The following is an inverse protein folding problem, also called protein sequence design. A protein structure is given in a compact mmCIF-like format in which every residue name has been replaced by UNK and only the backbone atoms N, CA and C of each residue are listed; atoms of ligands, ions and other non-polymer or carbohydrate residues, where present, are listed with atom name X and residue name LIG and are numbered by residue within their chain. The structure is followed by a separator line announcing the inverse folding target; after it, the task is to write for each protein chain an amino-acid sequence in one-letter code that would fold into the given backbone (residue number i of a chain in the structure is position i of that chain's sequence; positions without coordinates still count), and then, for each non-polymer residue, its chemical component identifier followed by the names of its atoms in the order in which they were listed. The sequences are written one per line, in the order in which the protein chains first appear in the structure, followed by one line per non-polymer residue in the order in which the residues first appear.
data_IF_549947983359
#
_entry.id   IF_549947983359
#
_cell.length_a   1.000
_cell.length_b   1.000
_cell.length_c   1.000
_cell.angle_alpha   90.00
_cell.angle_beta   90.00
_cell.angle_gamma   90.00
#
_symmetry.space_group_name_H-M   'P 1'
#
loop_
_entity.id
_entity.type
_entity.pdbx_description
1 polymer ?
#
# COMPACT_ATOMS: atom_id res chain seq x y z
N UNK A 1 -38.42 -9.36 11.01
CA UNK A 1 -36.91 -9.80 12.13
C UNK A 1 -36.68 -9.39 12.74
N UNK A 2 -37.04 -9.74 14.63
CA UNK A 2 -37.32 -9.35 15.89
C UNK A 2 -35.67 -9.19 16.36
N UNK A 3 -35.44 -7.40 16.21
CA UNK A 3 -34.08 -7.39 16.70
C UNK A 3 -34.11 -7.45 18.44
N UNK A 4 -33.42 -8.86 18.69
CA UNK A 4 -33.12 -9.30 19.87
C UNK A 4 -32.21 -7.94 20.65
N UNK A 5 -32.43 -6.93 21.27
CA UNK A 5 -31.43 -6.17 21.55
C UNK A 5 -30.85 -6.25 22.70
N UNK A 6 -31.63 -7.16 23.49
CA UNK A 6 -30.78 -7.52 25.28
C UNK A 6 -29.74 -8.64 24.99
N UNK A 7 -29.74 -9.20 24.47
CA UNK A 7 -29.11 -10.61 23.60
C UNK A 7 -27.53 -10.42 23.31
N UNK A 8 -28.29 -8.85 22.74
CA UNK A 8 -26.46 -8.57 21.62
C UNK A 8 -25.83 -7.32 22.14
N UNK A 9 -26.37 -6.54 23.35
CA UNK A 9 -26.08 -5.50 24.05
C UNK A 9 -24.57 -6.23 24.40
N UNK A 10 -24.39 -7.30 24.72
CA UNK A 10 -23.07 -8.07 25.20
C UNK A 10 -22.26 -8.08 24.35
N UNK A 11 -22.21 -8.05 22.99
CA UNK A 11 -21.12 -8.52 22.11
C UNK A 11 -20.80 -7.05 21.70
N UNK A 12 -21.54 -5.95 22.19
CA UNK A 12 -21.34 -4.23 22.08
C UNK A 12 -19.49 -3.87 22.18
N UNK A 13 -19.09 -4.42 23.26
CA UNK A 13 -18.02 -3.89 23.28
C UNK A 13 -16.99 -4.67 23.07
N UNK A 14 -16.79 -5.97 22.48
CA UNK A 14 -16.34 -6.09 21.91
C UNK A 14 -16.42 -6.60 20.27
N UNK A 15 -17.72 -5.56 20.09
CA UNK A 15 -17.22 -5.29 18.26
C UNK A 15 -16.87 -3.87 18.26
N UNK A 16 -17.01 -2.86 19.34
CA UNK A 16 -16.39 -1.83 19.38
C UNK A 16 -15.03 -1.75 19.62
N UNK A 17 -13.95 -2.80 20.53
CA UNK A 17 -12.83 -2.36 20.33
C UNK A 17 -11.93 -2.83 18.96
N UNK A 18 -12.47 -3.27 18.24
CA UNK A 18 -12.10 -3.45 16.32
C UNK A 18 -12.44 -1.62 15.72
N UNK A 19 -13.12 -0.94 16.73
CA UNK A 19 -13.50 0.95 15.42
C UNK A 19 -12.36 1.32 15.87
N UNK A 20 -11.88 2.13 15.03
CA UNK A 20 -10.82 3.41 15.12
C UNK A 20 -11.44 4.56 15.62
N UNK A 21 -12.44 4.94 16.44
CA UNK A 21 -12.76 6.33 17.14
C UNK A 21 -11.95 7.40 17.03
N UNK A 22 -11.05 7.24 17.60
CA UNK A 22 -10.00 8.17 17.47
C UNK A 22 -9.56 8.87 15.93
N UNK A 23 -9.30 7.61 14.79
CA UNK A 23 -9.69 8.29 13.60
C UNK A 23 -10.75 8.98 13.21
N UNK A 24 -11.62 9.22 13.76
CA UNK A 24 -13.24 9.50 13.47
C UNK A 24 -13.00 11.11 13.84
N UNK A 25 -14.07 11.99 13.24
CA UNK A 25 -14.23 13.35 13.53
C UNK A 25 -15.13 13.07 15.00
N UNK A 26 -14.51 14.39 15.82
CA UNK A 26 -14.88 14.68 16.87
C UNK A 26 -16.30 14.99 16.94
N UNK A 27 -17.33 15.78 15.95
CA UNK A 27 -18.29 16.04 15.73
C UNK A 27 -19.45 14.33 15.69
N UNK A 28 -18.84 13.22 14.77
CA UNK A 28 -19.29 12.34 14.52
C UNK A 28 -19.20 11.48 15.98
N UNK A 29 -17.94 11.39 16.61
CA UNK A 29 -18.03 10.79 18.36
C UNK A 29 -18.76 11.20 19.13
N UNK A 30 -18.80 12.97 19.16
CA UNK A 30 -19.90 13.34 20.02
C UNK A 30 -21.19 13.09 19.88
N UNK A 31 -21.62 13.56 18.23
CA UNK A 31 -23.16 13.65 18.43
C UNK A 31 -23.70 12.23 17.97
N UNK A 32 -23.07 11.10 17.60
CA UNK A 32 -24.02 10.19 16.79
C UNK A 32 -23.41 8.80 18.02
N UNK A 33 -21.61 8.62 18.02
CA UNK A 33 -21.75 7.24 18.91
C UNK A 33 -21.99 7.82 20.86
N UNK A 34 -21.36 8.89 20.73
CA UNK A 34 -21.90 9.17 22.51
C UNK A 34 -23.18 9.37 23.00
N UNK A 35 -23.99 9.74 21.98
CA UNK A 35 -25.50 9.91 22.31
C UNK A 35 -26.08 8.42 22.33
N UNK A 36 -25.27 7.36 21.48
CA UNK A 36 -26.61 6.25 21.74
C UNK A 36 -26.52 5.83 22.75
N UNK A 37 -27.59 5.24 23.26
CA UNK A 37 -28.02 5.04 24.62
C UNK A 37 -27.50 3.37 24.97
N UNK A 38 -26.93 2.41 23.91
CA UNK A 38 -26.40 1.45 24.05
C UNK A 38 -24.75 1.63 24.75
N UNK A 39 -24.41 2.17 23.85
CA UNK A 39 -22.88 3.04 23.85
C UNK A 39 -22.97 3.67 25.45
N UNK A 40 -24.12 4.67 25.96
CA UNK A 40 -23.78 5.06 27.29
C UNK A 40 -24.23 3.93 28.41
N UNK A 41 -25.28 3.19 28.08
CA UNK A 41 -25.36 1.86 29.39
C UNK A 41 -24.14 1.28 29.54
N UNK A 42 -22.98 0.83 28.80
CA UNK A 42 -21.70 0.11 28.89
C UNK A 42 -20.55 1.02 29.63
N UNK A 43 -19.87 0.58 30.13
CA UNK A 43 -18.57 1.42 31.11
C UNK A 43 -17.48 1.12 30.00
N UNK A 44 -17.33 -0.18 29.37
CA UNK A 44 -15.95 -0.86 28.11
C UNK A 44 -16.04 0.33 26.88
N UNK A 45 -17.66 0.51 26.90
CA UNK A 45 -17.87 1.21 25.27
C UNK A 45 -17.94 2.92 26.04
N UNK A 46 -18.00 3.30 27.11
CA UNK A 46 -17.79 5.11 27.14
C UNK A 46 -16.08 4.75 27.27
N UNK A 47 -15.24 3.58 27.61
CA UNK A 47 -14.15 3.91 28.16
C UNK A 47 -13.17 3.89 26.55
N UNK A 48 -13.89 3.39 25.63
CA UNK A 48 -12.93 3.53 24.09
C UNK A 48 -13.55 4.68 23.50
N UNK A 49 -14.57 5.64 23.76
CA UNK A 49 -14.97 6.83 23.57
C UNK A 49 -13.87 7.83 24.11
N UNK A 50 -13.82 7.35 25.12
CA UNK A 50 -13.13 8.64 26.11
C UNK A 50 -11.55 8.71 25.40
N UNK A 51 -10.81 7.39 25.16
CA UNK A 51 -9.64 7.05 24.82
C UNK A 51 -9.77 8.07 23.14
N UNK A 52 -10.95 8.07 22.46
CA UNK A 52 -10.81 8.76 21.33
C UNK A 52 -11.12 10.24 21.16
N UNK A 53 -11.98 10.44 22.47
CA UNK A 53 -11.87 12.14 23.15
C UNK A 53 -10.24 12.74 23.67
N UNK A 54 -9.91 11.91 23.70
CA UNK A 54 -8.46 12.08 24.35
C UNK A 54 -7.42 12.48 23.46
N UNK A 55 -7.74 11.55 22.72
CA UNK A 55 -6.71 11.83 21.44
C UNK A 55 -6.75 12.65 19.83
N UNK A 56 -8.48 13.18 20.80
CA UNK A 56 -8.63 13.95 19.22
C UNK A 56 -8.02 15.64 20.16
N UNK A 57 -8.16 15.47 21.73
CA UNK A 57 -8.47 16.85 22.52
C UNK A 57 -6.75 17.36 22.92
N UNK A 58 -5.69 16.18 22.90
CA UNK A 58 -4.31 16.23 22.97
C UNK A 58 -3.83 15.84 22.07
N UNK A 59 -3.56 16.91 21.20
CA UNK A 59 -2.74 16.65 20.06
C UNK A 59 -1.15 16.59 20.00
N UNK A 60 -0.67 16.67 21.18
CA UNK A 60 1.04 17.57 21.45
C UNK A 60 1.32 15.64 22.17
N UNK A 61 0.25 15.28 22.91
CA UNK A 61 0.39 13.93 23.36
C UNK A 61 -0.08 12.33 22.59
N UNK A 62 0.15 13.11 21.33
CA UNK A 62 -0.55 11.52 20.37
C UNK A 62 0.75 10.82 20.40
N UNK A 63 1.99 11.35 20.29
CA UNK A 63 2.96 9.95 20.15
C UNK A 63 3.13 9.27 21.28
N UNK A 64 3.18 9.35 22.96
CA UNK A 64 2.10 8.74 23.56
C UNK A 64 1.06 7.78 23.55
N UNK A 65 0.11 8.13 23.27
CA UNK A 65 -1.24 7.68 22.63
C UNK A 65 -1.26 6.38 21.45
N UNK A 66 -0.65 6.27 21.46
CA UNK A 66 0.21 5.23 20.14
C UNK A 66 -0.52 3.57 20.66
N UNK A 67 -1.52 3.37 19.41
CA UNK A 67 -2.24 1.43 20.15
C UNK A 67 -2.79 1.64 18.62
N UNK A 68 -3.13 -0.02 18.56
CA UNK A 68 -4.28 -0.42 17.14
C UNK A 68 -5.50 0.76 16.99
N UNK A 69 -6.16 1.15 17.70
CA UNK A 69 -7.05 1.78 17.01
C UNK A 69 -6.70 3.75 16.93
N UNK A 70 -5.58 3.85 17.12
CA UNK A 70 -5.05 5.23 17.08
C UNK A 70 -4.44 5.26 16.16
N UNK A 71 -3.90 4.66 15.22
CA UNK A 71 -3.41 4.19 13.84
C UNK A 71 -3.80 3.62 12.52
N UNK A 72 -4.31 4.58 12.08
CA UNK A 72 -4.53 4.32 10.84
C UNK A 72 -4.61 2.84 9.81
N UNK A 73 -5.00 2.18 9.04
CA UNK A 73 -4.90 0.88 8.77
C UNK A 73 -3.77 1.16 7.60
N UNK A 74 -2.87 0.38 8.02
CA UNK A 74 -1.92 0.09 6.95
C UNK A 74 -2.86 -1.10 5.78
N UNK A 75 -3.08 -0.85 4.62
CA UNK A 75 -3.46 -1.84 3.18
C UNK A 75 -2.65 -3.56 3.80
N UNK A 76 -3.60 -4.35 4.09
CA UNK A 76 -2.84 -5.61 4.29
C UNK A 76 -2.54 -5.89 2.86
N UNK A 77 -1.35 -6.48 2.54
CA UNK A 77 -0.67 -7.13 1.58
C UNK A 77 -0.82 -6.27 -0.14
N UNK A 78 -0.40 -4.67 -0.10
CA UNK A 78 0.21 -4.14 -1.15
C UNK A 78 1.44 -3.20 -0.37
N UNK A 79 3.14 -3.82 -0.46
CA UNK A 79 3.72 -2.83 -0.40
C UNK A 79 3.95 -1.60 -1.88
N UNK A 80 3.42 -0.59 -1.48
CA UNK A 80 3.34 0.19 -2.12
C UNK A 80 4.89 0.66 -2.52
N UNK A 81 5.52 0.01 -3.34
CA UNK A 81 7.14 0.27 -3.92
C UNK A 81 7.04 0.68 -5.38
N UNK A 82 7.94 1.73 -5.17
CA UNK A 82 8.53 2.46 -6.74
C UNK A 82 9.64 2.11 -7.22
N UNK A 83 9.41 1.44 -8.68
CA UNK A 83 10.74 0.61 -9.09
C UNK A 83 11.02 1.17 -10.48
N UNK A 84 12.28 1.74 -10.14
CA UNK A 84 13.53 2.24 -11.49
C UNK A 84 14.13 1.32 -12.57
N UNK A 85 13.45 1.18 -13.41
CA UNK A 85 13.66 0.09 -14.79
C UNK A 85 14.53 0.67 -15.93
N UNK A 86 15.85 0.12 -15.92
CA UNK A 86 16.36 0.17 -16.85
C UNK A 86 16.79 1.58 -17.15
N UNK A 87 16.77 2.06 -18.47
CA UNK A 87 17.61 3.28 -19.35
C UNK A 87 19.05 3.23 -19.31
N UNK A 88 19.56 4.81 -19.74
CA UNK A 88 21.00 4.82 -20.30
C UNK A 88 21.76 5.65 -19.12
N UNK A 89 22.74 4.60 -19.15
CA UNK A 89 23.85 5.43 -17.98
C UNK A 89 25.08 5.31 -18.81
N UNK A 90 25.94 6.30 -18.86
CA UNK A 90 27.40 5.68 -19.40
C UNK A 90 27.88 5.69 -20.63
N UNK A 91 26.82 6.34 -21.18
CA UNK A 91 26.48 5.54 -23.09
C UNK A 91 26.23 3.89 -23.18
N UNK A 92 25.44 3.54 -22.50
CA UNK A 92 24.88 1.78 -22.70
C UNK A 92 23.88 1.87 -21.83
N UNK A 93 22.95 0.96 -22.46
CA UNK A 93 22.10 0.53 -21.86
C UNK A 93 22.30 -0.09 -20.80
N UNK A 94 20.76 -0.01 -19.51
CA UNK A 94 20.96 -0.78 -18.14
C UNK A 94 20.15 -1.70 -18.12
N UNK A 95 20.80 -2.72 -17.36
CA UNK A 95 19.53 -4.08 -17.17
C UNK A 95 19.00 -4.01 -15.55
N UNK A 96 20.14 -2.95 -14.82
CA UNK A 96 19.37 -2.35 -13.47
C UNK A 96 17.98 -1.99 -13.17
N UNK A 97 17.67 -2.39 -11.85
CA UNK A 97 16.20 -2.18 -11.72
C UNK A 97 16.89 -1.84 -10.11
N UNK A 98 16.32 -0.75 -9.54
CA UNK A 98 15.84 0.17 -7.92
C UNK A 98 14.97 0.08 -7.62
N UNK A 99 14.39 -0.34 -6.44
CA UNK A 99 13.13 -0.09 -6.02
C UNK A 99 13.64 0.53 -4.30
N UNK A 100 12.09 1.83 -4.49
CA UNK A 100 12.18 2.59 -3.55
C UNK A 100 11.45 1.62 -2.65
N UNK A 101 11.86 1.97 -1.16
CA UNK A 101 11.16 1.51 -0.53
C UNK A 101 10.92 2.98 1.00
N UNK A 102 9.00 3.09 0.40
CA UNK A 102 9.05 4.48 1.39
C UNK A 102 8.35 4.08 3.06
N UNK A 103 9.21 3.37 3.26
CA UNK A 103 9.08 3.24 4.57
C UNK A 103 10.29 3.64 5.83
N UNK A 104 11.15 3.61 4.39
CA UNK A 104 12.72 3.90 5.32
C UNK A 104 13.12 5.08 4.21
N UNK A 105 12.62 5.34 3.39
CA UNK A 105 13.14 6.41 2.75
C UNK A 105 14.28 5.86 1.94
N UNK A 106 14.58 4.86 1.33
CA UNK A 106 15.57 3.95 1.09
C UNK A 106 15.71 3.54 -0.75
N UNK A 107 16.49 3.59 -1.39
CA UNK A 107 16.67 2.65 -2.57
C UNK A 107 17.67 1.29 -2.14
N UNK A 108 17.09 0.61 -3.11
CA UNK A 108 17.82 -0.30 -2.85
C UNK A 108 17.77 -1.28 -4.61
N UNK A 109 19.07 -1.65 -4.57
CA UNK A 109 19.12 -3.01 -6.01
C UNK A 109 17.96 -4.22 -5.85
N UNK A 110 17.45 -4.15 -6.74
CA UNK A 110 16.76 -5.81 -6.54
C UNK A 110 17.63 -6.64 -8.54
N UNK A 111 16.67 -7.80 -8.47
CA UNK A 111 17.20 -8.72 -9.00
C UNK A 111 17.09 -7.97 -10.80
N UNK A 112 18.11 -7.99 -11.49
CA UNK A 112 18.23 -6.84 -13.18
C UNK A 112 17.32 -7.33 -13.95
N UNK A 113 17.09 -7.24 -15.12
CA UNK A 113 16.68 -7.63 -16.10
C UNK A 113 17.84 -8.76 -16.94
N UNK A 114 17.06 -9.50 -17.54
CA UNK A 114 17.98 -10.27 -18.37
C UNK A 114 18.75 -9.85 -19.82
N UNK A 115 17.61 -8.56 -20.10
CA UNK A 115 18.40 -7.96 -21.14
C UNK A 115 18.40 -6.37 -21.04
N UNK A 116 19.44 -5.26 -21.24
CA UNK A 116 19.67 -3.86 -21.15
C UNK A 116 18.32 -3.02 -21.89
N UNK A 117 17.63 -2.49 -21.56
CA UNK A 117 16.42 -1.64 -21.95
C UNK A 117 16.48 -0.19 -21.61
N UNK A 118 17.02 0.41 -22.37
CA UNK A 118 16.82 2.38 -22.37
C UNK A 118 15.06 2.26 -23.59
N UNK A 119 14.82 3.33 -22.92
CA UNK A 119 13.29 3.41 -23.48
C UNK A 119 12.38 2.48 -23.20
N UNK A 120 11.98 1.98 -22.32
CA UNK A 120 11.21 0.46 -21.94
C UNK A 120 9.95 0.85 -21.55
N UNK A 121 9.28 0.56 -21.99
CA UNK A 121 7.83 1.07 -21.28
C UNK A 121 7.35 -0.18 -20.02
N UNK A 122 7.21 0.27 -19.12
CA UNK A 122 6.30 -0.82 -17.51
C UNK A 122 5.03 -0.28 -17.52
N UNK A 123 4.64 -1.31 -17.42
CA UNK A 123 2.94 -1.28 -16.35
C UNK A 123 3.05 -3.00 -15.54
N UNK A 124 1.92 -2.72 -14.77
CA UNK A 124 1.91 -3.42 -13.77
C UNK A 124 0.79 -4.19 -14.02
N UNK A 125 0.90 -5.60 -13.89
CA UNK A 125 -0.79 -6.18 -14.55
C UNK A 125 -0.67 -7.37 -12.99
N UNK A 126 -2.08 -7.71 -12.64
CA UNK A 126 -1.91 -8.66 -11.46
C UNK A 126 -0.67 -8.94 -10.37
N UNK A 127 -0.19 -7.72 -10.30
CA UNK A 127 0.99 -8.00 -9.20
C UNK A 127 2.29 -8.13 -9.83
N UNK A 128 2.81 -8.32 -10.76
CA UNK A 128 3.58 -7.94 -12.08
C UNK A 128 4.14 -7.19 -12.37
N UNK A 129 5.39 -6.81 -12.60
CA UNK A 129 6.11 -5.60 -13.81
C UNK A 129 5.64 -6.04 -14.78
N UNK A 130 5.98 -5.47 -16.20
CA UNK A 130 6.48 -5.94 -17.11
C UNK A 130 7.30 -4.52 -17.66
N UNK A 131 8.14 -5.18 -18.20
CA UNK A 131 9.61 -4.57 -19.11
C UNK A 131 8.76 -4.54 -20.69
N UNK A 132 8.64 -3.81 -21.61
CA UNK A 132 8.35 -4.05 -23.10
C UNK A 132 8.74 -3.54 -23.49
N UNK A 133 9.90 -4.73 -24.47
CA UNK A 133 10.60 -3.71 -25.50
C UNK A 133 11.92 -2.82 -25.39
N UNK A 134 11.95 -1.79 -25.52
CA UNK A 134 13.40 -0.78 -25.55
C UNK A 134 14.23 -1.25 -26.71
N UNK A 135 15.59 -0.43 -26.22
CA UNK A 135 17.04 -0.71 -27.02
C UNK A 135 17.66 -0.95 -26.06
N UNK A 136 18.83 -2.23 -26.79
CA UNK A 136 19.78 -3.51 -25.93
C UNK A 136 21.44 -2.42 -26.20
N UNK A 137 21.29 -1.28 -26.76
CA UNK A 137 22.82 -0.59 -27.52
C UNK A 137 22.72 -1.06 -28.39
N UNK A 138 22.17 -2.20 -29.10
CA UNK A 138 22.66 -2.86 -30.60
C UNK A 138 21.29 -3.13 -31.25
N UNK A 139 20.11 -3.38 -30.91
CA UNK A 139 18.96 -3.32 -31.23
C UNK A 139 17.38 -2.99 -30.65
N UNK A 140 16.48 -2.93 -31.58
CA UNK A 140 14.89 -2.50 -30.72
C UNK A 140 14.97 -3.94 -30.42
N UNK A 141 14.61 -4.27 -28.94
CA UNK A 141 13.95 -5.31 -28.52
C UNK A 141 11.86 -5.38 -29.17
N UNK A 142 11.61 -6.64 -29.11
CA UNK A 142 10.25 -6.84 -29.05
C UNK A 142 10.27 -7.83 -27.79
N UNK A 143 10.69 -8.40 -27.23
CA UNK A 143 10.49 -9.14 -25.94
C UNK A 143 10.27 -8.66 -24.80
N UNK A 144 9.69 -9.21 -23.76
CA UNK A 144 8.48 -8.45 -23.05
C UNK A 144 9.10 -9.50 -21.45
N UNK A 145 9.85 -9.03 -20.62
CA UNK A 145 10.12 -9.75 -19.18
C UNK A 145 8.91 -8.90 -18.13
N UNK A 146 8.55 -10.07 -17.43
CA UNK A 146 7.74 -10.00 -16.05
C UNK A 146 8.75 -9.97 -14.52
N UNK A 147 8.28 -9.28 -13.43
CA UNK A 147 9.05 -9.52 -12.16
C UNK A 147 8.22 -9.48 -10.85
N UNK A 148 8.59 -10.18 -10.67
CA UNK A 148 7.54 -10.49 -9.20
C UNK A 148 8.24 -10.29 -7.93
N UNK A 149 8.01 -9.24 -7.29
CA UNK A 149 8.49 -8.15 -6.15
C UNK A 149 8.29 -9.22 -5.12
N UNK A 150 7.67 -9.75 -4.74
CA UNK A 150 7.43 -10.96 -3.63
C UNK A 150 8.93 -12.00 -3.57
N UNK A 151 8.94 -12.33 -4.59
CA UNK A 151 10.27 -13.32 -4.88
C UNK A 151 11.74 -12.59 -5.40
N UNK A 152 11.13 -11.09 -5.89
CA UNK A 152 12.94 -10.21 -6.42
C UNK A 152 13.35 -11.12 -7.93
N UNK A 153 12.29 -11.69 -8.65
CA UNK A 153 12.93 -12.35 -9.77
C UNK A 153 12.60 -11.89 -10.88
N UNK A 154 13.15 -12.12 -12.05
CA UNK A 154 12.51 -11.64 -13.57
C UNK A 154 12.12 -13.29 -14.04
N UNK A 155 10.68 -13.35 -14.81
CA UNK A 155 10.80 -14.24 -15.99
C UNK A 155 10.68 -13.64 -17.31
N UNK A 156 10.79 -14.67 -18.22
CA UNK A 156 11.10 -14.41 -19.70
C UNK A 156 10.25 -15.08 -20.39
N UNK A 157 9.44 -16.20 -19.91
CA UNK A 157 8.48 -16.38 -20.50
C UNK A 157 7.29 -16.26 -20.74
N UNK A 158 7.75 -14.80 -21.01
CA UNK A 158 6.46 -13.60 -21.36
C UNK A 158 6.52 -13.27 -23.19
N UNK A 159 4.85 -13.63 -23.72
CA UNK A 159 4.81 -13.60 -25.20
C UNK A 159 5.84 -12.21 -25.75
N UNK A 160 6.36 -12.04 -26.62
CA UNK A 160 6.63 -10.95 -27.55
C UNK A 160 5.38 -10.30 -27.77
N UNK A 161 6.21 -8.69 -28.40
CA UNK A 161 5.30 -8.11 -28.63
C UNK A 161 5.36 -8.29 -30.33
N UNK A 162 4.05 -7.92 -31.30
CA UNK A 162 4.37 -8.41 -32.96
C UNK A 162 5.37 -7.36 -33.70
N UNK A 163 5.91 -6.58 -33.08
CA UNK A 163 7.01 -5.56 -33.71
C UNK A 163 7.79 -4.87 -32.44
N UNK A 164 9.40 -4.75 -32.21
CA UNK A 164 9.95 -3.82 -32.14
C UNK A 164 9.35 -2.90 -31.33
N UNK A 165 9.75 -2.14 -29.85
CA UNK A 165 8.89 -1.07 -29.80
C UNK A 165 9.78 -0.18 -28.82
N UNK A 166 10.01 0.89 -28.35
CA UNK A 166 10.50 1.77 -27.43
C UNK A 166 9.23 2.81 -27.30
N UNK A 167 9.35 3.34 -26.00
CA UNK A 167 8.80 4.98 -25.18
C UNK A 167 9.70 5.93 -25.53
N UNK A 168 11.40 5.90 -25.98
CA UNK A 168 11.83 7.16 -26.34
C UNK A 168 12.23 6.98 -27.67
N UNK A 169 12.01 8.57 -28.03
CA UNK A 169 12.56 8.76 -28.98
C UNK A 169 13.81 9.30 -29.60
N UNK A 170 14.45 7.95 -29.60
CA UNK A 170 15.96 8.02 -29.48
C UNK A 170 16.17 8.49 -30.86
#
# INVERSE_FOLDING_TARGET
ISCDVQQRKHYLPKILEHVRFPLMTARFLVNTVGSDPLIRADQTCRDLIDEAKDYLLLPQERSSMQGPRTRRRKPIKTCEVLLAVGGWCSGDAIASVEMYDPSNNEWRTVAPMSKRRCGVGVAVLNNLLYAVGGHDGVSYLNSVERFDVQTNQWNHEVAPTSSCRTCSNI
#
